data_IF_586156879782
#
_entry.id   IF_586156879782
#
_cell.length_a   1.000
_cell.length_b   1.000
_cell.length_c   1.000
_cell.angle_alpha   90.00
_cell.angle_beta   90.00
_cell.angle_gamma   90.00
#
_symmetry.space_group_name_H-M   'P 1'
#
loop_
_entity.id
_entity.type
_entity.pdbx_description
1 polymer ?
#
# COMPACT_ATOMS: atom_id res chain seq x y z
N UNK A 1 -12.93 -0.50 -5.65
CA UNK A 1 -12.05 -0.63 -4.29
C UNK A 1 -10.51 -0.42 -4.93
N UNK A 2 -9.70 0.12 -3.60
CA UNK A 2 -8.90 0.06 -3.94
C UNK A 2 -7.93 -0.80 -3.45
N UNK A 3 -7.22 -1.40 -4.47
CA UNK A 3 -6.40 -2.96 -4.39
C UNK A 3 -5.26 -2.47 -3.54
N UNK A 4 -5.02 -3.86 -2.58
CA UNK A 4 -3.57 -4.00 -1.83
C UNK A 4 -4.08 -5.42 -1.17
N UNK A 5 -2.83 -5.93 -0.51
CA UNK A 5 -2.51 -7.22 0.26
C UNK A 5 -3.36 -7.11 1.03
N UNK A 6 -4.22 -8.19 1.68
CA UNK A 6 -4.64 -8.37 2.87
C UNK A 6 -4.19 -7.94 4.48
N UNK A 7 -3.16 -7.97 4.40
CA UNK A 7 -2.26 -7.79 5.33
C UNK A 7 -1.53 -9.24 5.92
N UNK A 8 -0.59 -9.28 6.25
CA UNK A 8 -0.27 -10.72 6.84
C UNK A 8 1.40 -10.23 8.12
N UNK A 9 1.56 -10.82 8.98
CA UNK A 9 2.07 -11.18 10.37
C UNK A 9 3.47 -11.57 9.50
N UNK A 10 4.41 -11.47 10.12
CA UNK A 10 5.89 -12.10 9.98
C UNK A 10 5.78 -13.51 10.73
N UNK A 11 6.35 -14.56 10.36
CA UNK A 11 6.96 -15.81 10.61
C UNK A 11 7.14 -15.25 11.82
N UNK A 12 7.35 -15.44 13.08
CA UNK A 12 8.14 -15.51 14.72
C UNK A 12 8.76 -16.90 14.33
N UNK A 13 9.33 -17.82 13.82
CA UNK A 13 10.22 -18.57 13.38
C UNK A 13 11.23 -18.17 12.66
N UNK A 14 11.40 -17.61 11.94
CA UNK A 14 12.21 -16.98 10.97
C UNK A 14 12.82 -15.95 11.27
N UNK A 15 14.15 -16.07 10.70
CA UNK A 15 15.19 -14.52 11.03
C UNK A 15 14.41 -13.47 10.80
N UNK A 16 14.46 -12.17 11.84
CA UNK A 16 14.02 -10.69 11.07
C UNK A 16 14.63 -10.24 9.63
N UNK A 17 13.76 -10.01 9.38
CA UNK A 17 14.22 -9.22 8.01
C UNK A 17 13.83 -7.18 8.07
N UNK A 18 14.74 -7.21 7.36
CA UNK A 18 14.67 -5.85 6.97
C UNK A 18 14.65 -5.44 5.71
N UNK A 19 13.51 -3.96 5.69
CA UNK A 19 13.32 -3.53 4.33
C UNK A 19 14.55 -2.97 3.65
N UNK A 20 15.01 -3.05 2.26
CA UNK A 20 15.91 -2.35 1.82
C UNK A 20 16.52 -2.60 0.60
N UNK A 21 17.25 -2.44 0.02
CA UNK A 21 18.22 -3.03 -1.31
C UNK A 21 17.35 -3.29 -2.57
N UNK A 22 18.06 -4.39 -3.35
CA UNK A 22 17.45 -4.56 -4.76
C UNK A 22 15.92 -5.59 -4.02
N UNK A 23 16.08 -6.16 -2.76
CA UNK A 23 14.88 -6.74 -2.48
C UNK A 23 13.86 -6.20 -2.34
N UNK A 24 14.14 -4.84 -1.95
CA UNK A 24 13.11 -4.08 -1.63
C UNK A 24 12.68 -3.41 -3.24
N UNK A 25 13.69 -2.80 -3.95
CA UNK A 25 13.14 -2.83 -5.15
C UNK A 25 12.12 -4.04 -6.09
N UNK A 26 12.41 -5.32 -6.07
CA UNK A 26 11.90 -6.11 -6.76
C UNK A 26 10.34 -6.19 -6.17
N UNK A 27 9.93 -6.26 -4.63
CA UNK A 27 8.90 -6.08 -4.22
C UNK A 27 8.14 -4.80 -4.41
N UNK A 28 8.48 -3.64 -4.67
CA UNK A 28 7.88 -2.22 -5.05
C UNK A 28 7.54 -2.72 -6.42
N UNK A 29 8.33 -3.27 -7.13
CA UNK A 29 7.69 -3.46 -8.43
C UNK A 29 6.78 -4.62 -8.43
N UNK A 30 7.07 -5.68 -7.89
CA UNK A 30 5.73 -6.47 -7.54
C UNK A 30 4.81 -5.89 -7.35
N UNK A 31 4.64 -5.23 -6.23
CA UNK A 31 3.88 -4.58 -5.62
C UNK A 31 2.79 -4.02 -6.81
N UNK A 32 3.18 -2.82 -7.56
CA UNK A 32 2.48 -2.07 -8.40
C UNK A 32 2.41 -2.97 -9.61
N UNK A 33 2.98 -3.73 -10.48
CA UNK A 33 2.52 -4.86 -11.29
C UNK A 33 0.96 -5.20 -10.64
N UNK A 34 1.01 -5.77 -9.61
CA UNK A 34 -0.13 -7.18 -8.82
C UNK A 34 -1.61 -5.81 -8.47
N UNK A 35 -1.18 -4.69 -7.83
CA UNK A 35 -2.49 -4.21 -7.83
C UNK A 35 -2.63 -2.45 -8.09
N UNK A 36 -1.84 -2.07 -8.99
CA UNK A 36 -1.68 -1.04 -9.58
C UNK A 36 -1.39 0.08 -9.25
N UNK A 37 -1.15 1.31 -9.41
CA UNK A 37 -0.64 2.68 -8.56
C UNK A 37 -1.42 3.55 -7.65
N UNK A 38 -2.94 3.40 -7.53
CA UNK A 38 -3.61 3.84 -6.64
C UNK A 38 -3.19 3.78 -5.38
N UNK A 39 -2.88 4.99 -4.87
CA UNK A 39 -2.27 4.71 -3.39
C UNK A 39 -3.11 4.51 -2.40
N UNK A 40 -2.73 3.43 -1.28
CA UNK A 40 -3.50 2.63 -0.46
C UNK A 40 -3.91 3.74 0.55
N UNK A 41 -3.09 4.96 0.84
CA UNK A 41 -3.18 5.78 2.03
C UNK A 41 -3.80 6.89 1.41
N UNK A 42 -4.32 7.70 0.44
CA UNK A 42 -4.87 8.80 -0.34
C UNK A 42 -5.81 8.41 -2.10
N UNK A 43 -5.71 7.05 -2.05
CA UNK A 43 -6.55 7.00 -3.19
C UNK A 43 -6.70 7.37 -4.82
N UNK A 44 -5.42 8.02 -4.72
CA UNK A 44 -5.04 8.75 -5.89
C UNK A 44 -3.87 8.21 -6.58
N UNK A 45 -4.00 8.17 -8.22
CA UNK A 45 -3.09 7.65 -8.77
C UNK A 45 -1.71 7.77 -8.91
N UNK A 46 -0.87 7.30 -9.23
CA UNK A 46 0.36 7.77 -9.53
C UNK A 46 1.89 7.34 -8.15
N UNK A 47 1.75 6.19 -7.68
CA UNK A 47 1.97 5.50 -6.53
C UNK A 47 3.47 4.72 -7.64
N UNK A 48 4.71 5.04 -6.37
CA UNK A 48 6.00 4.68 -7.17
C UNK A 48 6.61 3.86 -6.06
N UNK A 49 6.24 3.41 -4.98
CA UNK A 49 6.48 2.56 -3.94
C UNK A 49 5.68 2.13 -2.98
N UNK A 50 6.01 1.14 -2.48
CA UNK A 50 5.23 0.09 -1.76
C UNK A 50 4.73 0.78 -0.23
N UNK A 51 4.03 0.65 0.51
CA UNK A 51 3.74 0.97 1.76
C UNK A 51 2.88 -0.42 2.55
N UNK A 52 3.56 -1.06 3.63
CA UNK A 52 3.19 -1.97 4.60
C UNK A 52 1.81 -1.91 5.14
N UNK A 53 0.89 -2.98 5.19
CA UNK A 53 -0.76 -2.81 5.37
C UNK A 53 -0.60 -2.57 6.89
N UNK A 54 0.11 -4.06 7.61
CA UNK A 54 0.63 -4.21 8.97
C UNK A 54 2.05 -3.50 9.02
N UNK A 55 2.15 -2.41 9.52
CA UNK A 55 3.32 -1.97 10.10
C UNK A 55 4.15 -2.66 10.36
N UNK A 56 5.54 -2.31 9.86
CA UNK A 56 6.63 -3.27 10.10
C UNK A 56 7.34 -3.49 11.71
N UNK A 57 7.05 -2.73 12.45
CA UNK A 57 7.00 -2.48 13.73
C UNK A 57 6.12 -3.26 14.29
N UNK A 58 4.78 -3.57 14.06
CA UNK A 58 3.81 -3.91 14.45
C UNK A 58 3.96 -5.31 14.47
N UNK A 59 5.12 -5.98 13.79
CA UNK A 59 5.07 -7.42 13.30
C UNK A 59 4.46 -8.03 11.83
N UNK A 60 4.22 -7.04 11.37
CA UNK A 60 3.72 -7.10 9.54
C UNK A 60 4.73 -7.70 8.97
N UNK A 61 4.40 -8.50 7.73
CA UNK A 61 5.83 -9.45 7.10
C UNK A 61 5.96 -8.75 6.30
N UNK A 62 7.78 -8.52 5.96
CA UNK A 62 8.31 -8.09 5.16
C UNK A 62 8.49 -7.40 3.87
N UNK A 63 8.34 -8.39 3.70
CA UNK A 63 8.71 -9.24 2.13
C UNK A 63 7.62 -10.05 1.76
N UNK A 64 6.01 -9.35 1.92
CA UNK A 64 5.14 -10.24 1.51
C UNK A 64 4.38 -9.59 0.54
N UNK A 65 3.48 -10.22 -0.27
CA UNK A 65 3.10 -8.96 -1.56
C UNK A 65 1.33 -8.61 -0.28
N UNK A 66 1.05 -9.69 -0.03
CA UNK A 66 -0.06 -9.50 0.92
C UNK A 66 -0.58 -8.87 1.88
N UNK A 67 1.36 -8.39 2.15
CA UNK A 67 1.22 -7.39 3.86
C UNK A 67 1.47 -6.16 2.97
N UNK A 68 1.66 -5.78 1.58
CA UNK A 68 1.95 -4.61 0.76
C UNK A 68 1.09 -3.58 -0.18
N UNK A 69 0.77 -2.63 -0.30
CA UNK A 69 -0.01 -1.93 -1.45
C UNK A 69 0.58 -1.01 -1.91
N UNK A 70 0.50 0.00 -2.88
CA UNK A 70 0.68 0.48 -3.59
C UNK A 70 0.49 2.28 -2.74
N UNK A 71 1.87 3.12 -2.85
CA UNK A 71 1.79 3.95 -2.39
C UNK A 71 2.59 4.95 -2.77
N UNK A 72 2.24 6.43 -2.70
CA UNK A 72 3.31 7.35 -2.67
C UNK A 72 4.18 7.66 -1.70
N UNK A 73 5.77 8.15 -1.85
CA UNK A 73 6.82 7.83 -0.61
C UNK A 73 6.03 9.16 0.17
N UNK A 74 5.81 10.29 -0.01
CA UNK A 74 5.41 11.19 0.60
C UNK A 74 4.08 10.70 1.86
N UNK A 75 2.81 10.00 0.92
CA UNK A 75 1.68 8.86 2.09
C UNK A 75 2.66 8.34 2.90
N UNK A 76 3.45 7.12 2.43
CA UNK A 76 4.13 6.15 3.44
C UNK A 76 4.48 6.73 4.34
N UNK A 77 5.85 7.80 4.01
CA UNK A 77 6.29 8.25 5.19
C UNK A 77 5.81 9.35 6.22
N UNK A 78 4.66 10.21 5.63
CA UNK A 78 3.46 10.45 6.17
C UNK A 78 2.53 9.78 7.28
N UNK A 79 2.41 8.30 7.05
CA UNK A 79 1.85 7.67 7.72
C UNK A 79 2.32 7.01 8.99
N UNK A 80 3.76 6.38 8.87
CA UNK A 80 4.56 6.02 9.44
C UNK A 80 3.85 4.00 10.08
N UNK A 81 3.86 4.19 11.45
CA UNK A 81 3.04 3.07 11.84
C UNK A 81 1.75 3.66 12.39
N UNK A 82 0.94 4.33 11.46
CA UNK A 82 -0.39 4.56 11.62
C UNK A 82 -1.40 3.17 10.78
N UNK A 83 -2.24 3.03 11.57
CA UNK A 83 -3.06 2.08 10.69
C UNK A 83 -3.50 2.99 9.17
N UNK A 84 -3.60 1.89 8.20
CA UNK A 84 -4.04 2.42 6.82
C UNK A 84 -5.57 3.28 7.13
N UNK A 85 -5.37 4.52 6.50
CA UNK A 85 -6.46 5.58 6.67
C UNK A 85 -7.53 4.53 5.81
N UNK A 86 -9.26 4.71 6.23
CA UNK A 86 -10.26 4.58 5.24
C UNK A 86 -10.37 5.85 4.36
N UNK A 87 -9.62 5.33 3.16
CA UNK A 87 -10.04 6.01 1.79
C UNK A 87 -11.69 5.69 1.17
N UNK A 88 -12.43 6.34 1.43
CA UNK A 88 -13.51 6.42 0.37
C UNK A 88 -13.19 7.55 -0.96
N UNK A 89 -12.80 7.23 -2.06
CA UNK A 89 -12.92 8.02 -3.30
C UNK A 89 -14.39 8.33 -3.21
N UNK A 90 -14.93 9.28 -3.08
CA UNK A 90 -16.48 9.59 -3.84
C UNK A 90 -16.68 9.56 -5.06
N UNK A 91 -17.07 8.53 -5.97
CA UNK A 91 -16.97 8.28 -6.91
C UNK A 91 -18.46 9.36 -7.52
N UNK A 92 -18.09 10.36 -7.95
CA UNK A 92 -19.15 11.29 -8.63
C UNK A 92 -19.28 10.98 -10.07
N UNK A 93 -20.55 10.55 -10.69
CA UNK A 93 -20.94 9.97 -11.84
C UNK A 93 -20.44 11.12 -12.83
N UNK A 94 -20.33 12.87 -12.29
CA UNK A 94 -20.62 14.04 -13.26
C UNK A 94 -22.08 14.38 -13.83
N UNK A 95 -22.94 12.74 -13.59
CA UNK A 95 -23.96 12.97 -14.61
C UNK A 95 -24.93 14.34 -13.96
N UNK A 96 -24.79 14.85 -12.87
CA UNK A 96 -25.24 15.82 -12.09
C UNK A 96 -25.22 17.45 -12.82
N UNK A 97 -24.28 17.23 -14.05
CA UNK A 97 -23.67 18.79 -14.65
C UNK A 97 -24.61 18.34 -16.09
N UNK A 98 -25.15 17.14 -16.31
CA UNK A 98 -25.68 17.02 -17.64
C UNK A 98 -27.21 16.71 -17.53
N UNK A 99 -27.88 17.08 -16.16
CA UNK A 99 -29.60 17.05 -16.34
C UNK A 99 -29.95 18.68 -17.29
N UNK A 100 -30.47 18.77 -17.88
CA UNK A 100 -31.54 19.59 -18.88
C UNK A 100 -32.52 19.76 -17.55
#
# INVERSE_FOLDING_TARGET
>A
MIQHGPGTYADPSLPAESWGGRKAQQYVELTLLTYGDICINCGLPGSNSADHVIPRSKGGAVYDIDNLGPSHRRCNYSRQDKPLRPVGIPVESGLAFFKT
#
